data_IF_081909853462
#
_entry.id   IF_081909853462
#
_cell.length_a   1.000
_cell.length_b   1.000
_cell.length_c   1.000
_cell.angle_alpha   90.00
_cell.angle_beta   90.00
_cell.angle_gamma   90.00
#
_symmetry.space_group_name_H-M   'P 1'
#
loop_
_entity.id
_entity.type
_entity.pdbx_description
1 polymer ?
#
# COMPACT_ATOMS: atom_id res chain seq x y z
N UNK A 1 -1.06 -26.05 -3.35
CA UNK A 1 -2.34 -24.81 -3.48
C UNK A 1 -1.60 -23.27 -3.21
N UNK A 2 -1.77 -23.20 -4.04
CA UNK A 2 -1.33 -21.83 -4.60
C UNK A 2 -2.13 -20.67 -3.65
N UNK A 3 -1.06 -20.04 -2.61
CA UNK A 3 -1.63 -19.05 -1.69
C UNK A 3 -1.15 -17.93 -2.46
N UNK A 4 -2.86 -17.42 -3.03
CA UNK A 4 -2.65 -15.80 -3.52
C UNK A 4 -1.72 -15.20 -2.29
N UNK A 5 -1.33 -14.66 -2.51
CA UNK A 5 -0.11 -13.92 -2.20
C UNK A 5 -1.43 -12.80 -1.41
N UNK A 6 -1.54 -12.59 -0.45
CA UNK A 6 -2.49 -11.19 0.13
C UNK A 6 -1.74 -9.66 -0.32
N UNK A 7 -1.44 -9.51 -0.97
CA UNK A 7 -1.00 -8.05 -1.09
C UNK A 7 -1.76 -7.41 -0.61
N UNK A 8 -1.47 -6.79 0.88
CA UNK A 8 -1.74 -6.01 1.74
C UNK A 8 -0.96 -4.66 0.78
N UNK A 9 -1.99 -4.35 -0.42
CA UNK A 9 -1.97 -2.68 -0.47
C UNK A 9 -2.29 -2.24 1.03
N UNK A 10 -1.29 -1.41 1.58
CA UNK A 10 -1.00 -0.45 2.76
C UNK A 10 -2.71 0.15 1.87
N UNK A 11 -3.58 0.18 2.44
CA UNK A 11 -5.09 0.70 2.12
C UNK A 11 -4.97 2.02 3.67
N UNK A 12 -4.19 2.07 4.36
CA UNK A 12 -4.71 2.91 6.05
C UNK A 12 -4.71 4.19 5.79
N UNK A 13 -5.27 4.37 4.41
CA UNK A 13 -6.79 5.49 4.64
C UNK A 13 -7.91 5.53 3.99
N UNK A 14 -9.17 4.25 3.93
CA UNK A 14 -9.87 3.91 3.08
C UNK A 14 -10.80 2.71 4.40
N UNK A 15 -10.33 3.40 5.42
CA UNK A 15 -11.81 2.62 6.96
C UNK A 15 -12.13 3.89 7.53
N UNK A 16 -12.67 4.65 6.31
CA UNK A 16 -14.19 5.29 7.45
C UNK A 16 -15.23 4.61 6.30
N UNK A 17 -15.09 3.37 6.25
CA UNK A 17 -16.40 3.13 6.27
C UNK A 17 -17.49 3.25 6.92
N UNK A 18 -18.55 3.42 6.24
CA UNK A 18 -20.20 3.95 6.77
C UNK A 18 -20.59 2.47 7.70
N UNK A 19 -20.46 2.65 9.07
CA UNK A 19 -20.77 1.91 10.14
C UNK A 19 -21.93 2.61 10.97
N UNK A 20 -23.69 2.35 10.08
CA UNK A 20 -24.58 2.44 11.14
C UNK A 20 -24.36 1.49 12.91
N UNK A 21 -23.87 2.04 13.59
CA UNK A 21 -23.80 1.41 14.72
C UNK A 21 -23.93 2.46 15.87
N UNK A 22 -24.83 2.82 16.39
CA UNK A 22 -25.70 3.48 17.76
C UNK A 22 -24.94 3.13 18.54
N UNK A 23 -23.75 3.53 18.85
CA UNK A 23 -23.72 4.37 20.67
C UNK A 23 -22.59 5.11 20.98
N UNK A 24 -23.34 6.23 22.05
CA UNK A 24 -22.27 7.40 21.82
C UNK A 24 -21.27 7.23 22.83
N UNK A 25 -20.07 8.04 22.05
CA UNK A 25 -18.77 8.41 22.87
C UNK A 25 -18.45 9.34 22.13
N UNK A 26 -18.14 10.40 23.13
CA UNK A 26 -17.49 11.83 22.31
C UNK A 26 -16.33 11.31 22.81
N UNK A 27 -15.51 11.59 21.76
CA UNK A 27 -14.14 11.94 21.33
C UNK A 27 -13.96 13.16 20.79
N UNK A 28 -12.76 13.91 21.23
CA UNK A 28 -12.83 15.35 20.72
C UNK A 28 -12.17 15.63 19.39
N UNK A 29 -12.69 15.86 18.78
CA UNK A 29 -11.91 16.34 17.14
C UNK A 29 -11.13 17.19 17.08
N UNK A 30 -9.95 16.74 17.26
CA UNK A 30 -8.65 17.30 16.31
C UNK A 30 -9.38 17.65 15.02
N UNK A 31 -9.67 19.12 14.82
CA UNK A 31 -9.83 19.91 13.69
C UNK A 31 -9.02 19.81 12.98
N UNK A 32 -8.05 18.61 11.80
CA UNK A 32 -7.94 19.58 10.72
C UNK A 32 -8.47 19.91 9.67
N UNK A 33 -8.95 20.73 9.14
CA UNK A 33 -9.48 21.10 8.39
C UNK A 33 -8.88 20.92 6.50
N UNK A 34 -8.82 19.66 6.26
CA UNK A 34 -9.40 19.01 5.70
C UNK A 34 -10.05 19.52 4.83
N UNK A 35 -10.63 19.81 3.64
CA UNK A 35 -11.23 20.56 2.92
C UNK A 35 -12.53 19.21 2.51
N UNK A 36 -13.56 19.39 2.86
CA UNK A 36 -14.36 18.34 2.52
C UNK A 36 -14.28 17.48 1.44
N UNK A 37 -14.34 16.16 0.69
CA UNK A 37 -14.00 15.60 0.11
C UNK A 37 -14.48 15.82 -1.09
N UNK A 38 -14.39 16.17 -2.47
CA UNK A 38 -15.40 16.89 -3.49
C UNK A 38 -16.03 16.00 -3.63
N UNK A 39 -17.39 16.19 -3.98
CA UNK A 39 -18.14 15.54 -4.67
C UNK A 39 -18.08 14.99 -5.63
N UNK A 40 -17.68 13.44 -6.12
CA UNK A 40 -17.52 13.11 -7.06
C UNK A 40 -18.75 13.31 -8.27
N UNK A 41 -18.32 13.09 -9.64
CA UNK A 41 -19.53 13.49 -10.97
C UNK A 41 -20.11 11.99 -10.80
N UNK A 42 -21.69 12.13 -10.85
CA UNK A 42 -22.16 11.00 -11.28
C UNK A 42 -21.65 10.15 -12.28
N UNK A 43 -21.11 10.16 -13.22
CA UNK A 43 -20.51 9.44 -14.58
C UNK A 43 -18.89 8.59 -13.88
N UNK A 44 -18.24 9.58 -12.78
CA UNK A 44 -17.40 8.62 -11.88
C UNK A 44 -17.72 8.00 -11.07
N UNK A 45 -18.99 7.99 -10.42
CA UNK A 45 -19.83 7.19 -9.46
C UNK A 45 -20.45 5.89 -10.03
N UNK A 46 -20.40 6.23 -11.59
CA UNK A 46 -20.70 4.99 -11.89
C UNK A 46 -20.14 4.32 -12.68
N UNK A 47 -18.77 4.52 -13.01
CA UNK A 47 -17.68 3.92 -13.15
C UNK A 47 -17.00 3.04 -12.35
N UNK A 48 -16.70 3.65 -10.94
CA UNK A 48 -16.50 3.06 -10.08
C UNK A 48 -17.33 1.97 -9.21
N UNK A 49 -18.36 2.36 -9.53
CA UNK A 49 -19.85 1.43 -8.91
C UNK A 49 -19.33 -0.15 -9.73
N UNK A 50 -19.49 -0.08 -11.60
CA UNK A 50 -19.39 -0.76 -12.17
C UNK A 50 -17.88 -2.01 -11.77
N UNK A 51 -17.09 -0.91 -11.51
CA UNK A 51 -15.47 -1.42 -11.18
C UNK A 51 -15.62 -2.35 -9.99
N UNK A 52 -16.05 -1.85 -8.88
CA UNK A 52 -16.43 -2.92 -7.86
C UNK A 52 -17.50 -4.02 -7.62
N UNK A 53 -18.58 -3.83 -8.46
CA UNK A 53 -19.16 -4.64 -9.04
C UNK A 53 -18.47 -6.02 -9.91
N UNK A 54 -17.88 -5.63 -10.78
CA UNK A 54 -17.00 -6.38 -11.39
C UNK A 54 -15.98 -7.62 -10.50
N UNK A 55 -15.33 -6.69 -9.52
CA UNK A 55 -14.24 -7.31 -8.65
C UNK A 55 -15.29 -8.31 -7.90
N UNK A 56 -16.55 -7.31 -6.80
CA UNK A 56 -17.30 -8.88 -6.22
C UNK A 56 -17.40 -10.08 -6.74
N UNK A 57 -18.33 -9.81 -8.47
CA UNK A 57 -18.50 -10.76 -9.19
C UNK A 57 -17.47 -11.56 -9.85
N UNK A 58 -16.66 -11.05 -10.02
CA UNK A 58 -15.52 -12.43 -10.71
C UNK A 58 -13.96 -12.47 -10.11
N UNK A 59 -13.98 -11.79 -8.68
CA UNK A 59 -12.67 -12.46 -8.28
C UNK A 59 -12.66 -13.75 -7.75
N UNK A 60 -13.84 -14.66 -7.53
CA UNK A 60 -13.65 -16.05 -7.23
C UNK A 60 -13.56 -16.69 -7.77
N UNK A 61 -13.85 -16.25 -9.61
CA UNK A 61 -13.59 -16.90 -10.46
C UNK A 61 -11.94 -17.50 -10.93
N UNK A 62 -12.14 -18.16 -12.25
CA UNK A 62 -10.62 -18.18 -12.74
C UNK A 62 -10.35 -17.06 -13.13
N UNK A 63 -8.82 -17.10 -12.89
CA UNK A 63 -8.25 -15.66 -13.45
C UNK A 63 -8.39 -15.57 -14.43
N UNK A 64 -8.83 -15.63 -15.68
CA UNK A 64 -8.06 -15.41 -16.80
C UNK A 64 -9.71 -14.99 -17.25
N UNK A 65 -11.10 -15.65 -16.58
CA UNK A 65 -11.94 -14.64 -16.57
C UNK A 65 -12.02 -13.63 -15.58
N UNK A 66 -11.57 -13.30 -14.62
CA UNK A 66 -11.28 -12.33 -14.01
C UNK A 66 -10.37 -10.98 -14.43
N UNK A 67 -9.60 -11.17 -15.42
CA UNK A 67 -8.61 -10.39 -15.70
C UNK A 67 -9.16 -9.94 -16.95
N UNK A 68 -9.89 -10.81 -17.68
CA UNK A 68 -10.58 -10.42 -19.16
C UNK A 68 -11.73 -9.17 -18.42
N UNK A 69 -12.61 -9.41 -17.56
CA UNK A 69 -13.28 -8.00 -17.17
C UNK A 69 -12.29 -7.11 -16.70
N UNK A 70 -11.05 -7.14 -16.14
CA UNK A 70 -10.57 -5.89 -15.90
C UNK A 70 -9.95 -5.12 -16.93
N UNK A 71 -9.72 -6.18 -18.52
CA UNK A 71 -9.37 -5.37 -19.70
C UNK A 71 -10.37 -4.62 -20.23
N UNK A 72 -11.54 -5.33 -19.94
CA UNK A 72 -12.86 -4.66 -20.69
C UNK A 72 -13.33 -3.42 -20.32
N UNK A 73 -12.75 -3.09 -18.90
CA UNK A 73 -13.31 -1.91 -17.67
C UNK A 73 -12.56 -1.06 -17.60
N UNK A 74 -10.90 -1.44 -18.06
CA UNK A 74 -10.39 -0.20 -18.10
C UNK A 74 -10.01 1.12 -19.01
N UNK A 75 -10.70 1.16 -20.23
CA UNK A 75 -11.09 2.30 -20.68
C UNK A 75 -12.44 2.88 -20.38
N UNK A 76 -12.92 2.43 -19.48
CA UNK A 76 -14.20 3.48 -18.93
C UNK A 76 -13.30 4.21 -17.68
N UNK A 77 -12.81 3.43 -17.01
CA UNK A 77 -11.82 3.98 -15.74
C UNK A 77 -10.75 4.97 -16.05
N UNK A 78 -10.52 4.86 -17.33
CA UNK A 78 -9.36 5.99 -17.95
C UNK A 78 -10.08 7.32 -18.14
N UNK A 79 -11.79 7.20 -18.08
CA UNK A 79 -12.43 8.60 -18.09
C UNK A 79 -12.83 9.12 -16.91
N UNK A 80 -12.29 8.41 -15.80
CA UNK A 80 -12.73 8.99 -14.47
C UNK A 80 -12.04 10.40 -14.36
N UNK A 81 -13.29 11.39 -14.63
CA UNK A 81 -12.23 12.85 -14.15
C UNK A 81 -11.37 12.68 -12.55
N UNK A 82 -11.80 12.66 -11.59
CA UNK A 82 -10.86 12.46 -10.50
C UNK A 82 -9.54 11.42 -10.52
N UNK A 83 -8.57 12.48 -10.36
CA UNK A 83 -7.48 11.82 -10.83
C UNK A 83 -6.92 10.92 -9.66
N UNK A 84 -7.58 11.01 -8.79
CA UNK A 84 -7.20 9.98 -7.28
C UNK A 84 -7.56 8.87 -7.47
N UNK A 85 -9.15 9.16 -7.59
CA UNK A 85 -9.94 8.04 -7.97
C UNK A 85 -9.45 7.10 -9.40
N UNK A 86 -9.79 8.00 -9.84
CA UNK A 86 -8.76 7.37 -11.43
C UNK A 86 -7.29 6.22 -11.79
N UNK A 87 -6.07 6.89 -10.53
CA UNK A 87 -4.94 6.58 -10.80
C UNK A 87 -5.19 5.11 -9.50
N UNK A 88 -6.00 5.46 -8.60
CA UNK A 88 -6.27 4.21 -7.87
C UNK A 88 -6.87 3.16 -8.53
N UNK A 89 -7.68 3.47 -9.44
CA UNK A 89 -8.55 1.76 -10.25
C UNK A 89 -7.79 1.32 -11.37
N UNK A 90 -6.76 2.50 -12.12
CA UNK A 90 -6.04 2.17 -12.64
C UNK A 90 -5.03 1.37 -11.96
N UNK A 91 -4.27 1.66 -10.95
CA UNK A 91 -3.38 0.60 -10.45
C UNK A 91 -3.82 -0.90 -10.12
N UNK A 92 -4.90 -0.71 -9.50
CA UNK A 92 -5.50 -2.10 -8.96
C UNK A 92 -5.59 -2.79 -10.28
N UNK A 93 -6.06 -2.50 -11.52
CA UNK A 93 -6.01 -3.24 -12.45
C UNK A 93 -5.07 -3.92 -13.00
N UNK A 94 -4.12 -2.76 -13.08
CA UNK A 94 -2.55 -3.58 -13.58
C UNK A 94 -2.01 -4.30 -12.52
N UNK A 95 -2.18 -4.28 -11.18
CA UNK A 95 -1.80 -5.61 -10.38
C UNK A 95 -2.73 -6.74 -10.95
N UNK A 96 -3.74 -6.43 -11.01
CA UNK A 96 -4.59 -8.14 -11.21
C UNK A 96 -4.14 -8.23 -12.63
N UNK A 97 -4.11 -7.20 -13.72
CA UNK A 97 -3.78 -8.28 -15.16
C UNK A 97 -2.05 -8.72 -14.71
N UNK A 98 -1.50 -8.46 -13.67
CA UNK A 98 0.17 -8.62 -13.85
C UNK A 98 0.69 -7.68 -15.00
N UNK A 99 0.09 -6.22 -15.18
CA UNK A 99 0.86 -5.54 -15.98
C UNK A 99 1.18 -4.28 -15.19
N UNK A 100 2.35 -5.24 -14.96
CA UNK A 100 3.49 -4.89 -13.84
C UNK A 100 4.56 -3.33 -14.30
N UNK A 101 5.05 -3.59 -15.72
CA UNK A 101 5.11 -2.19 -16.77
C UNK A 101 4.58 -1.14 -16.59
N UNK A 102 2.89 -1.14 -16.70
CA UNK A 102 2.31 0.27 -16.62
C UNK A 102 2.13 0.53 -15.11
N UNK A 103 1.85 -0.46 -14.40
CA UNK A 103 1.95 -0.35 -12.37
C UNK A 103 3.25 0.42 -12.59
N UNK A 104 4.06 0.22 -12.57
CA UNK A 104 5.42 0.83 -12.17
C UNK A 104 5.90 2.52 -12.96
N UNK A 105 4.61 2.71 -14.49
CA UNK A 105 5.28 3.89 -14.61
C UNK A 105 4.13 4.59 -14.48
N UNK A 106 2.76 4.37 -13.63
CA UNK A 106 1.84 5.06 -13.21
C UNK A 106 2.54 5.22 -11.80
N UNK A 107 3.28 4.09 -10.75
CA UNK A 107 3.88 4.74 -9.67
C UNK A 107 5.10 5.70 -10.00
N UNK A 108 5.94 5.53 -10.97
CA UNK A 108 6.99 6.66 -11.29
C UNK A 108 6.06 8.31 -11.40
N UNK A 109 5.25 8.57 -12.04
CA UNK A 109 4.20 9.63 -11.73
C UNK A 109 4.07 9.49 -11.07
N UNK A 110 3.59 9.25 -9.80
CA UNK A 110 2.66 9.63 -8.48
C UNK A 110 4.39 9.99 -7.82
N UNK A 111 5.20 9.51 -8.23
CA UNK A 111 6.49 9.80 -7.31
C UNK A 111 6.91 11.11 -7.78
N UNK A 112 6.86 11.38 -9.24
CA UNK A 112 7.31 12.90 -9.58
C UNK A 112 6.31 14.05 -9.18
N UNK A 113 5.41 13.83 -8.66
CA UNK A 113 4.59 14.63 -7.10
C UNK A 113 5.20 14.67 -6.27
N UNK A 114 5.02 13.59 -5.43
CA UNK A 114 5.64 13.08 -3.94
C UNK A 114 6.74 12.61 -4.13
N UNK A 115 7.85 13.31 -3.83
CA UNK A 115 8.95 12.27 -4.38
C UNK A 115 9.54 11.91 -3.20
N UNK A 116 9.22 11.61 -2.06
CA UNK A 116 9.58 11.12 -0.72
C UNK A 116 8.44 10.32 0.27
N UNK A 117 7.27 10.19 -0.90
CA UNK A 117 6.58 9.06 -0.02
C UNK A 117 6.68 7.79 -0.26
N UNK A 118 7.14 7.04 1.18
CA UNK A 118 8.03 5.77 1.29
C UNK A 118 7.41 4.83 0.79
N UNK A 119 5.91 5.03 1.25
CA UNK A 119 4.89 3.98 0.76
C UNK A 119 5.09 3.79 -0.66
N UNK A 120 4.88 4.33 -1.91
CA UNK A 120 5.17 4.62 -3.43
C UNK A 120 6.44 3.96 -3.66
N UNK A 121 7.57 4.62 -2.50
CA UNK A 121 8.65 4.12 -2.91
C UNK A 121 8.94 2.67 -2.88
N UNK A 122 8.61 2.45 -1.43
CA UNK A 122 8.33 0.47 -1.45
C UNK A 122 7.63 0.01 -2.48
N UNK A 123 6.88 0.44 -2.67
CA UNK A 123 5.66 -0.34 -4.07
C UNK A 123 6.59 -0.14 -4.98
N UNK A 124 7.53 0.70 -5.51
CA UNK A 124 8.39 0.87 -6.43
C UNK A 124 9.72 -0.70 -7.01
N UNK A 125 9.76 -0.57 -5.40
CA UNK A 125 10.85 -1.65 -5.71
C UNK A 125 10.19 -3.51 -5.73
N UNK A 126 8.53 -3.37 -4.92
CA UNK A 126 8.50 -4.22 -5.08
C UNK A 126 7.48 -4.55 -6.57
N UNK A 127 7.31 -3.37 -7.31
CA UNK A 127 7.31 -3.78 -8.67
C UNK A 127 8.34 -4.23 -9.60
N UNK A 128 9.45 -3.94 -9.09
CA UNK A 128 10.87 -4.52 -9.98
C UNK A 128 11.12 -5.50 -9.26
N UNK A 129 10.67 -6.47 -8.49
CA UNK A 129 10.92 -7.81 -8.03
C UNK A 129 9.74 -8.39 -8.84
N UNK A 130 8.51 -7.78 -9.03
CA UNK A 130 7.31 -8.39 -10.23
C UNK A 130 8.30 -8.84 -11.19
N UNK A 131 8.48 -7.41 -11.95
CA UNK A 131 8.97 -7.19 -13.43
C UNK A 131 10.10 -8.63 -13.48
N UNK A 132 10.71 -9.10 -12.62
CA UNK A 132 11.72 -10.23 -12.62
C UNK A 132 13.01 -9.66 -12.51
N UNK A 133 13.43 -8.29 -12.48
CA UNK A 133 14.24 -7.60 -12.11
C UNK A 133 15.40 -8.38 -11.35
N UNK A 134 17.00 -7.84 -11.59
CA UNK A 134 17.88 -8.45 -11.07
C UNK A 134 17.72 -7.92 -9.25
N UNK A 135 18.94 -9.19 -9.09
CA UNK A 135 18.42 -8.95 -7.16
C UNK A 135 19.51 -7.40 -6.82
N UNK A 136 20.16 -7.15 -7.62
CA UNK A 136 21.53 -5.62 -7.29
C UNK A 136 20.73 -4.50 -7.59
N UNK A 137 19.74 -4.62 -8.55
CA UNK A 137 18.62 -3.47 -9.06
C UNK A 137 17.68 -3.32 -8.35
N UNK A 138 17.22 -4.84 -7.08
CA UNK A 138 16.21 -4.36 -6.32
C UNK A 138 16.75 -4.49 -5.42
N UNK A 139 17.87 -4.62 -4.56
CA UNK A 139 18.78 -3.75 -3.18
C UNK A 139 18.72 -2.57 -3.50
N UNK A 140 19.45 -2.23 -4.68
CA UNK A 140 19.88 -0.70 -4.58
C UNK A 140 18.33 -0.26 -4.16
N UNK A 141 17.28 -0.62 -4.94
CA UNK A 141 15.54 0.38 -4.62
C UNK A 141 15.70 0.34 -3.20
N UNK A 142 15.52 -0.72 -2.64
CA UNK A 142 15.06 -1.09 -0.81
C UNK A 142 15.68 -0.04 -0.22
N UNK A 143 17.51 -0.30 -0.20
CA UNK A 143 18.27 0.93 0.31
C UNK A 143 18.56 2.29 -0.11
N UNK A 144 18.04 2.95 -1.09
CA UNK A 144 17.32 4.13 -1.36
C UNK A 144 15.58 4.77 -0.23
N UNK A 145 14.84 3.65 -0.01
CA UNK A 145 13.81 3.60 0.64
C UNK A 145 14.15 3.69 1.76
N UNK A 146 15.42 2.81 2.63
CA UNK A 146 15.65 2.89 3.70
C UNK A 146 16.32 4.38 4.39
N UNK A 147 17.39 4.44 3.00
CA UNK A 147 17.33 6.37 3.32
C UNK A 147 16.75 7.38 3.41
N UNK A 148 15.41 6.95 2.77
CA UNK A 148 14.10 8.46 2.68
C UNK A 148 13.62 8.09 3.96
N UNK A 149 13.52 6.69 4.69
CA UNK A 149 12.63 6.48 5.96
C UNK A 149 13.78 6.82 7.00
N UNK A 150 15.37 6.79 7.23
CA UNK A 150 15.76 7.29 8.22
C UNK A 150 15.81 8.68 8.25
N UNK A 151 16.17 9.34 7.36
CA UNK A 151 15.48 10.91 7.07
C UNK A 151 14.22 11.30 7.55
N UNK A 152 13.06 10.53 7.68
CA UNK A 152 11.81 10.63 7.99
C UNK A 152 11.58 10.50 9.50
N UNK A 153 12.62 9.52 10.05
CA UNK A 153 12.21 8.93 11.13
C UNK A 153 13.61 9.84 12.04
N UNK A 154 14.15 10.18 11.81
CA UNK A 154 14.92 11.58 12.59
C UNK A 154 14.83 12.62 12.83
N UNK A 155 13.59 12.83 12.16
CA UNK A 155 12.47 14.40 12.08
C UNK A 155 12.05 14.43 13.78
N UNK A 156 11.36 15.75 14.46
CA UNK A 156 11.45 15.34 15.93
C UNK A 156 9.86 15.24 16.23
N UNK A 157 9.47 15.82 14.74
CA UNK A 157 8.07 16.10 15.08
C UNK A 157 7.27 14.54 14.13
N UNK A 158 8.09 13.88 13.73
CA UNK A 158 7.54 12.58 13.58
C UNK A 158 7.51 11.46 14.66
N UNK A 159 8.52 11.53 15.71
CA UNK A 159 8.60 10.93 16.86
C UNK A 159 7.69 10.99 17.91
N UNK A 160 6.61 12.30 17.30
CA UNK A 160 5.11 12.32 18.46
C UNK A 160 3.78 11.24 17.49
N UNK A 161 4.57 11.11 16.10
CA UNK A 161 3.41 9.76 15.45
C UNK A 161 3.47 8.69 16.09
N UNK A 162 1.71 8.55 16.40
CA UNK A 162 1.40 7.31 17.43
C UNK A 162 2.28 5.66 16.36
N UNK A 163 2.42 5.91 15.11
CA UNK A 163 2.56 4.88 14.32
C UNK A 163 4.40 5.09 14.24
N UNK A 164 4.78 5.86 14.80
CA UNK A 164 6.55 5.86 15.11
C UNK A 164 6.88 4.72 14.91
N UNK A 165 6.86 3.97 15.59
CA UNK A 165 7.27 2.27 16.28
C UNK A 165 7.03 1.30 14.92
N UNK A 166 5.61 1.40 14.04
CA UNK A 166 5.69 0.53 12.75
C UNK A 166 6.29 1.59 11.89
N UNK A 167 6.86 2.77 11.94
CA UNK A 167 7.76 3.39 11.08
C UNK A 167 9.07 2.58 11.17
N UNK A 168 9.65 2.99 12.26
CA UNK A 168 11.06 2.23 12.54
C UNK A 168 10.90 1.28 12.33
N UNK A 169 9.94 -0.16 12.15
CA UNK A 169 10.14 -1.36 12.08
C UNK A 169 9.86 -1.25 10.40
N UNK A 170 9.40 -0.75 9.67
CA UNK A 170 9.48 -0.31 8.26
C UNK A 170 10.83 -0.26 7.54
N UNK A 171 11.37 0.57 8.50
CA UNK A 171 13.27 1.20 8.32
C UNK A 171 13.51 -0.18 8.20
N UNK A 172 13.70 -0.85 9.35
CA UNK A 172 14.42 -2.55 9.64
C UNK A 172 14.03 -3.34 8.49
N UNK A 173 12.72 -3.66 8.39
CA UNK A 173 12.12 -4.58 6.93
C UNK A 173 12.51 -3.92 5.30
N UNK A 174 13.01 -2.62 5.08
CA UNK A 174 13.73 -2.23 3.67
C UNK A 174 14.65 -2.49 3.76
N UNK A 175 15.43 -2.66 5.07
CA UNK A 175 17.04 -3.04 5.04
C UNK A 175 17.07 -4.24 4.76
N UNK A 176 16.64 -5.79 5.44
CA UNK A 176 16.33 -6.47 5.19
C UNK A 176 16.29 -7.07 3.62
N UNK A 177 15.15 -6.54 3.26
CA UNK A 177 14.86 -6.68 1.85
C UNK A 177 15.51 -5.55 0.51
N UNK A 178 16.53 -4.78 1.02
CA UNK A 178 18.16 -4.22 0.39
C UNK A 178 19.07 -5.42 0.78
N UNK A 179 19.15 -6.19 1.00
CA UNK A 179 20.01 -7.70 1.56
C UNK A 179 20.58 -7.72 2.37
N UNK A 180 20.68 -6.37 3.39
CA UNK A 180 21.33 -6.64 4.65
C UNK A 180 20.56 -7.78 5.91
N UNK A 181 20.89 -8.63 5.88
CA UNK A 181 20.38 -10.21 6.24
C UNK A 181 20.64 -9.97 7.79
N UNK A 182 21.39 -9.30 8.30
CA UNK A 182 21.27 -8.90 9.76
C UNK A 182 20.09 -8.05 10.55
N UNK A 183 19.39 -7.72 9.65
CA UNK A 183 18.24 -6.60 9.87
C UNK A 183 16.89 -8.13 10.46
N UNK A 184 17.55 -9.27 10.13
CA UNK A 184 16.22 -9.98 10.11
C UNK A 184 16.55 -10.15 12.00
N UNK A 185 17.57 -10.79 12.72
CA UNK A 185 17.72 -10.50 13.75
C UNK A 185 16.80 -9.09 14.83
N UNK A 186 17.58 -7.98 14.04
CA UNK A 186 17.08 -6.77 14.23
C UNK A 186 15.37 -6.70 14.73
N UNK A 187 14.65 -7.24 13.71
CA UNK A 187 13.67 -6.85 13.87
C UNK A 187 12.79 -7.71 14.77
N UNK A 188 13.23 -8.93 15.12
CA UNK A 188 13.25 -10.26 16.48
C UNK A 188 12.98 -9.35 17.66
N UNK A 189 14.41 -8.62 17.75
CA UNK A 189 14.64 -7.98 18.81
C UNK A 189 13.56 -7.12 19.39
N UNK A 190 13.14 -6.11 17.63
CA UNK A 190 12.52 -4.84 17.93
C UNK A 190 11.31 -5.36 18.37
N UNK A 191 10.37 -6.59 17.70
CA UNK A 191 9.47 -7.29 18.34
C UNK A 191 9.49 -7.77 19.88
N UNK A 192 10.27 -8.35 20.06
CA UNK A 192 10.05 -8.64 21.22
C UNK A 192 10.35 -7.58 22.82
N UNK A 193 10.74 -6.60 22.29
CA UNK A 193 11.08 -5.43 23.29
C UNK A 193 9.45 -4.68 22.91
N UNK A 194 8.69 -5.19 22.24
CA UNK A 194 7.56 -3.78 22.12
C UNK A 194 6.64 -4.59 23.21
N UNK A 195 6.22 -3.64 23.85
CA UNK A 195 5.52 -3.94 25.25
C UNK A 195 4.11 -3.70 24.40
N UNK A 196 3.45 -3.20 23.95
CA UNK A 196 2.36 -2.90 22.95
C UNK A 196 2.20 -4.71 22.47
N UNK A 197 1.06 -5.17 22.86
CA UNK A 197 0.73 -6.44 22.45
C UNK A 197 -0.07 -6.22 21.13
N UNK A 198 -0.86 -6.00 20.85
CA UNK A 198 -1.53 -4.91 19.67
C UNK A 198 -0.59 -5.21 18.58
N UNK A 199 0.24 -3.99 18.90
CA UNK A 199 1.30 -3.76 17.98
C UNK A 199 2.12 -4.74 17.78
N UNK A 200 2.59 -5.48 18.72
CA UNK A 200 3.90 -6.53 18.79
C UNK A 200 3.01 -7.78 17.79
N UNK A 201 1.84 -8.35 17.96
CA UNK A 201 1.00 -9.16 17.52
C UNK A 201 1.17 -8.73 15.50
N UNK A 202 0.86 -7.14 15.22
CA UNK A 202 0.44 -6.96 13.95
C UNK A 202 1.98 -6.92 13.27
N UNK A 203 3.70 -6.57 14.52
CA UNK A 203 4.25 -6.51 13.93
C UNK A 203 5.30 -8.32 13.39
N UNK A 204 4.45 -9.05 14.44
CA UNK A 204 4.85 -10.42 14.30
C UNK A 204 4.04 -10.94 12.92
N UNK A 205 3.06 -10.89 12.37
CA UNK A 205 2.41 -10.96 11.63
C UNK A 205 3.22 -10.52 10.16
N UNK A 206 3.56 -9.41 9.86
CA UNK A 206 4.52 -8.55 9.00
C UNK A 206 5.87 -9.42 8.90
N UNK A 207 6.51 -9.58 10.11
CA UNK A 207 7.91 -10.40 9.94
C UNK A 207 7.96 -12.05 9.42
N UNK A 208 6.69 -12.79 9.96
CA UNK A 208 5.75 -14.19 9.61
C UNK A 208 5.94 -14.25 7.85
N UNK A 209 4.93 -13.17 7.54
CA UNK A 209 4.43 -13.10 6.36
C UNK A 209 6.11 -12.73 5.38
N UNK A 210 6.78 -11.71 5.59
CA UNK A 210 7.59 -11.49 4.75
C UNK A 210 9.57 -12.12 4.87
N UNK A 211 9.55 -12.79 5.76
CA UNK A 211 10.56 -13.62 6.40
C UNK A 211 10.97 -14.73 6.69
N UNK A 212 9.50 -15.47 7.10
CA UNK A 212 9.66 -16.96 7.15
C UNK A 212 8.79 -17.52 5.68
N UNK A 213 8.56 -17.00 4.89
CA UNK A 213 7.86 -17.70 3.83
C UNK A 213 8.74 -18.41 2.97
#
# INVERSE_FOLDING_TARGET
MKKYLTLFIIGSALLSGCSNASDNTKNSEVKTETPAPKALSAEDQKIINKHNEYVQKYSMEDKEVFQKHMREILPEVDKITDKRKRELLQMNIYMILNDYDKAHALNDKQLVEKPNDTARLTFRCQLLALQGKDVTSINRCYDYVAEVLKVELNKPENKKDPNYKQAEFSYLLVKYKAGHLEYKEKMRKFIDSTNDEALKASLKTVYDAEINN
#
